data_IF_067467779401
#
_entry.id   IF_067467779401
#
_cell.length_a   1.000
_cell.length_b   1.000
_cell.length_c   1.000
_cell.angle_alpha   90.00
_cell.angle_beta   90.00
_cell.angle_gamma   90.00
#
_symmetry.space_group_name_H-M   'P 1'
#
loop_
_entity.id
_entity.type
_entity.pdbx_description
1 polymer ?
#
# COMPACT_ATOMS: atom_id res chain seq x y z
N UNK A 1 -20.81 -6.76 -6.64
CA UNK A 1 -21.58 -6.57 -5.79
C UNK A 1 -21.38 -5.01 -5.41
N UNK A 2 -20.54 -4.49 -5.00
CA UNK A 2 -20.26 -2.95 -4.59
C UNK A 2 -20.17 -1.90 -5.78
N UNK A 3 -20.13 -2.30 -7.13
CA UNK A 3 -20.17 -0.86 -8.20
C UNK A 3 -20.70 -1.57 -9.45
N UNK A 4 -22.09 -2.32 -9.02
CA UNK A 4 -23.15 -3.01 -10.20
C UNK A 4 -22.40 -4.20 -10.52
N UNK A 5 -21.23 -4.10 -10.92
CA UNK A 5 -21.04 -4.96 -11.92
C UNK A 5 -20.72 -6.23 -11.43
N UNK A 6 -21.52 -7.56 -11.96
CA UNK A 6 -20.96 -9.12 -12.18
C UNK A 6 -19.48 -9.74 -12.40
N UNK A 7 -18.78 -10.32 -12.01
CA UNK A 7 -17.74 -10.39 -12.00
C UNK A 7 -17.88 -12.11 -12.18
N UNK A 8 -17.66 -12.02 -13.27
CA UNK A 8 -17.02 -13.50 -14.10
C UNK A 8 -15.61 -14.00 -14.24
N UNK A 9 -15.17 -14.60 -12.71
CA UNK A 9 -13.85 -15.26 -12.58
C UNK A 9 -13.68 -16.34 -13.19
N UNK A 10 -12.29 -16.06 -13.94
CA UNK A 10 -11.83 -17.69 -14.14
C UNK A 10 -10.43 -17.59 -13.98
N UNK A 11 -9.93 -18.92 -13.75
CA UNK A 11 -8.72 -19.45 -13.04
C UNK A 11 -8.30 -20.76 -13.41
N UNK A 12 -6.89 -21.52 -13.10
CA UNK A 12 -6.51 -22.52 -13.75
C UNK A 12 -7.82 -23.55 -13.35
N UNK A 13 -8.26 -23.58 -12.30
CA UNK A 13 -10.00 -24.72 -11.87
C UNK A 13 -10.75 -24.50 -12.45
N UNK A 14 -10.57 -23.65 -13.25
CA UNK A 14 -11.91 -23.48 -14.72
C UNK A 14 -11.83 -24.25 -15.42
N UNK A 15 -13.26 -24.71 -15.86
CA UNK A 15 -13.10 -25.66 -17.26
C UNK A 15 -13.22 -24.76 -18.72
N UNK A 16 -12.85 -25.42 -19.69
CA UNK A 16 -13.09 -24.44 -21.45
C UNK A 16 -14.38 -24.64 -21.24
N UNK A 17 -15.62 -25.05 -20.88
CA UNK A 17 -17.18 -24.57 -20.72
C UNK A 17 -17.42 -23.80 -20.32
N UNK A 18 -16.71 -23.40 -19.09
CA UNK A 18 -16.94 -22.00 -18.08
C UNK A 18 -16.47 -21.28 -19.12
N UNK A 19 -15.58 -21.09 -19.85
CA UNK A 19 -14.71 -20.03 -20.48
C UNK A 19 -15.71 -19.96 -21.36
N UNK A 20 -16.06 -20.30 -22.24
CA UNK A 20 -16.74 -20.14 -23.31
C UNK A 20 -18.40 -19.78 -22.62
N UNK A 21 -19.22 -19.85 -21.65
CA UNK A 21 -20.29 -19.71 -21.15
C UNK A 21 -19.97 -17.76 -20.74
N UNK A 22 -18.64 -17.90 -20.36
CA UNK A 22 -18.15 -16.45 -19.82
C UNK A 22 -17.82 -15.26 -20.92
N UNK A 23 -17.33 -15.92 -22.10
CA UNK A 23 -17.06 -15.29 -23.35
C UNK A 23 -18.28 -15.04 -24.26
N UNK A 24 -19.30 -15.42 -23.89
CA UNK A 24 -20.54 -15.49 -24.36
C UNK A 24 -21.58 -14.09 -23.67
N UNK A 25 -21.27 -13.78 -22.41
CA UNK A 25 -21.96 -12.28 -21.68
C UNK A 25 -20.89 -11.78 -21.39
N UNK A 26 -19.18 -11.78 -21.31
CA UNK A 26 -18.77 -10.85 -20.84
C UNK A 26 -19.05 -9.07 -21.87
N UNK A 27 -19.05 -8.25 -21.21
CA UNK A 27 -19.04 -6.84 -21.52
C UNK A 27 -17.58 -6.50 -21.73
N UNK A 28 -17.33 -6.46 -20.63
CA UNK A 28 -15.47 -6.31 -20.62
C UNK A 28 -14.79 -6.90 -20.04
N UNK A 29 -13.40 -7.25 -20.73
CA UNK A 29 -12.55 -8.69 -20.40
C UNK A 29 -11.53 -8.13 -19.61
N UNK A 30 -11.06 -8.46 -18.48
CA UNK A 30 -9.85 -8.33 -17.78
C UNK A 30 -8.90 -9.50 -17.51
N UNK A 31 -8.07 -9.56 -18.80
CA UNK A 31 -7.33 -10.58 -18.77
C UNK A 31 -5.63 -10.35 -18.27
N UNK A 32 -5.58 -11.06 -16.96
CA UNK A 32 -4.89 -10.43 -16.09
C UNK A 32 -4.10 -11.93 -16.13
N UNK A 33 -4.23 -13.05 -16.79
CA UNK A 33 -3.53 -14.56 -16.60
C UNK A 33 -2.16 -13.98 -17.88
N UNK A 34 -1.23 -14.71 -16.59
CA UNK A 34 0.48 -14.83 -17.33
C UNK A 34 1.10 -15.90 -16.47
N UNK A 35 2.21 -16.22 -17.58
CA UNK A 35 2.87 -17.18 -16.68
C UNK A 35 4.23 -16.73 -16.65
N UNK A 36 4.97 -15.84 -15.16
CA UNK A 36 5.59 -15.57 -14.64
C UNK A 36 7.04 -16.43 -14.01
N UNK A 37 8.12 -16.67 -14.48
CA UNK A 37 9.47 -17.14 -14.03
C UNK A 37 9.33 -18.63 -14.34
N UNK A 38 8.89 -19.35 -15.23
CA UNK A 38 8.83 -20.92 -15.78
C UNK A 38 9.94 -21.18 -15.68
N UNK A 39 10.14 -22.63 -15.05
CA UNK A 39 11.13 -23.39 -15.13
C UNK A 39 11.80 -24.00 -16.25
N UNK A 40 10.56 -23.63 -17.25
CA UNK A 40 10.91 -24.24 -19.09
C UNK A 40 10.54 -23.12 -19.37
N UNK A 41 11.40 -22.82 -20.54
CA UNK A 41 10.97 -21.00 -21.33
C UNK A 41 9.93 -21.80 -22.46
N UNK A 42 9.38 -23.07 -23.06
CA UNK A 42 8.52 -23.28 -23.48
C UNK A 42 7.26 -23.48 -22.76
N UNK A 43 6.83 -23.30 -21.42
CA UNK A 43 5.90 -23.16 -20.52
C UNK A 43 5.13 -22.18 -20.54
N UNK A 44 6.58 -20.23 -21.32
CA UNK A 44 6.24 -19.07 -21.72
C UNK A 44 4.95 -19.02 -22.98
N UNK A 45 5.32 -19.90 -23.97
CA UNK A 45 4.43 -19.85 -25.29
C UNK A 45 3.30 -20.68 -24.88
N UNK A 46 3.58 -22.19 -24.26
CA UNK A 46 2.21 -22.53 -23.62
C UNK A 46 1.51 -22.10 -23.15
N UNK A 47 1.28 -21.13 -21.80
CA UNK A 47 0.95 -20.40 -21.14
C UNK A 47 0.27 -18.99 -21.45
N UNK A 48 1.21 -18.33 -22.39
CA UNK A 48 0.89 -17.03 -22.30
C UNK A 48 0.09 -16.55 -23.71
N UNK A 49 0.71 -17.12 -24.44
CA UNK A 49 0.56 -17.08 -25.96
C UNK A 49 -1.25 -17.83 -26.42
N UNK A 50 -0.73 -19.41 -25.99
CA UNK A 50 -1.93 -20.51 -25.75
C UNK A 50 -3.24 -19.49 -25.45
N UNK A 51 -3.35 -19.12 -24.17
CA UNK A 51 -4.41 -18.89 -23.32
C UNK A 51 -5.04 -18.04 -24.05
N UNK A 52 -4.14 -16.75 -24.43
CA UNK A 52 -4.94 -15.56 -24.99
C UNK A 52 -5.71 -15.65 -26.18
N UNK A 53 -4.87 -16.78 -27.06
CA UNK A 53 -5.56 -17.63 -28.47
C UNK A 53 -6.91 -18.25 -28.14
N UNK A 54 -6.86 -19.06 -26.32
CA UNK A 54 -7.91 -19.89 -26.67
C UNK A 54 -9.05 -18.65 -25.76
N UNK A 55 -8.98 -17.66 -25.26
CA UNK A 55 -9.89 -16.34 -25.02
C UNK A 55 -10.34 -15.87 -26.29
N UNK A 56 -9.52 -15.14 -26.86
CA UNK A 56 -9.85 -14.33 -28.73
C UNK A 56 -10.78 -15.25 -29.11
N UNK A 57 -10.37 -16.84 -29.33
CA UNK A 57 -10.91 -17.83 -30.36
C UNK A 57 -12.87 -17.93 -29.67
N UNK A 58 -12.57 -18.13 -28.17
CA UNK A 58 -14.06 -18.54 -27.38
C UNK A 58 -15.22 -16.65 -27.58
N UNK A 59 -14.28 -15.50 -27.53
CA UNK A 59 -14.94 -14.66 -27.48
C UNK A 59 -15.89 -14.25 -29.07
N UNK A 60 -14.66 -14.66 -30.40
CA UNK A 60 -15.05 -15.04 -31.72
C UNK A 60 -16.18 -15.89 -32.11
N UNK A 61 -15.85 -16.80 -31.40
CA UNK A 61 -17.03 -17.75 -31.71
C UNK A 61 -18.34 -17.44 -31.52
N UNK A 62 -18.46 -16.82 -30.17
CA UNK A 62 -20.06 -16.19 -29.53
C UNK A 62 -20.01 -14.92 -30.22
N UNK A 63 -19.21 -14.21 -31.33
CA UNK A 63 -19.74 -12.70 -31.99
C UNK A 63 -19.57 -11.52 -30.74
N UNK A 64 -18.67 -12.06 -29.66
CA UNK A 64 -18.50 -10.97 -28.95
C UNK A 64 -17.28 -10.35 -28.99
N UNK A 65 -17.71 -8.56 -29.25
CA UNK A 65 -16.97 -8.02 -29.74
C UNK A 65 -16.50 -7.05 -27.95
N UNK A 66 -16.40 -7.83 -26.90
CA UNK A 66 -16.01 -6.58 -25.39
C UNK A 66 -14.98 -6.97 -25.78
N UNK A 67 -14.62 -5.33 -24.96
CA UNK A 67 -12.76 -4.25 -25.13
C UNK A 67 -12.24 -5.72 -24.37
N UNK A 68 -11.15 -6.07 -24.78
CA UNK A 68 -9.65 -6.41 -23.85
C UNK A 68 -8.98 -5.52 -23.27
N UNK A 69 -8.84 -5.17 -22.01
CA UNK A 69 -7.99 -4.96 -21.25
C UNK A 69 -6.87 -6.58 -20.83
N UNK A 70 -5.49 -5.73 -21.22
CA UNK A 70 -4.52 -7.42 -21.29
C UNK A 70 -3.25 -6.58 -19.82
N UNK A 71 -2.98 -7.62 -19.53
CA UNK A 71 -1.84 -7.28 -18.23
C UNK A 71 -0.73 -8.10 -19.32
N UNK A 72 -0.27 -6.96 -19.95
CA UNK A 72 1.25 -7.18 -20.83
C UNK A 72 2.61 -6.83 -19.70
N UNK A 73 3.69 -6.38 -19.93
CA UNK A 73 5.02 -5.99 -19.33
C UNK A 73 5.69 -5.18 -20.30
N UNK A 74 6.17 -4.38 -19.36
CA UNK A 74 7.96 -3.68 -20.07
C UNK A 74 8.76 -4.28 -20.70
N UNK A 75 8.66 -5.89 -20.55
CA UNK A 75 9.80 -6.69 -20.99
C UNK A 75 9.27 -7.15 -22.43
N UNK A 76 8.16 -6.90 -22.42
CA UNK A 76 7.96 -7.37 -23.75
C UNK A 76 8.63 -5.97 -24.92
N UNK A 77 8.88 -5.06 -24.74
CA UNK A 77 9.60 -4.29 -25.30
C UNK A 77 11.30 -4.71 -25.70
N UNK A 78 11.86 -5.65 -24.79
CA UNK A 78 12.86 -6.34 -24.50
C UNK A 78 13.26 -7.55 -25.52
N UNK A 79 14.62 -7.70 -25.88
CA UNK A 79 15.17 -8.92 -27.17
C UNK A 79 15.23 -10.34 -25.46
N UNK A 80 14.20 -10.87 -24.59
CA UNK A 80 14.58 -11.79 -24.39
C UNK A 80 13.19 -13.15 -24.27
N UNK A 81 13.16 -13.85 -23.70
CA UNK A 81 12.30 -15.26 -23.95
C UNK A 81 11.08 -14.97 -23.08
N UNK A 82 10.51 -13.90 -22.09
CA UNK A 82 9.63 -13.35 -21.47
C UNK A 82 9.08 -12.43 -22.35
N UNK A 83 9.81 -11.31 -22.67
CA UNK A 83 9.67 -10.33 -23.23
C UNK A 83 9.10 -10.81 -25.11
N UNK A 84 9.74 -11.60 -25.85
CA UNK A 84 9.05 -12.44 -26.71
C UNK A 84 7.80 -12.95 -26.36
N UNK A 85 7.69 -13.64 -25.76
CA UNK A 85 6.11 -14.30 -25.13
C UNK A 85 5.32 -12.79 -24.98
N UNK A 86 5.09 -12.49 -24.21
CA UNK A 86 4.63 -11.10 -24.07
C UNK A 86 3.96 -10.32 -25.31
N UNK A 87 5.44 -9.83 -26.17
CA UNK A 87 4.97 -9.22 -27.44
C UNK A 87 4.14 -10.31 -28.34
N UNK A 88 4.12 -11.78 -28.66
CA UNK A 88 3.73 -12.84 -29.62
C UNK A 88 2.20 -12.67 -28.50
N UNK A 89 1.54 -12.67 -27.61
CA UNK A 89 0.32 -12.23 -26.94
C UNK A 89 -0.39 -10.92 -27.06
N UNK A 90 0.27 -10.38 -27.02
CA UNK A 90 0.06 -8.81 -27.88
C UNK A 90 -0.50 -8.88 -29.10
N UNK A 91 0.57 -9.44 -29.96
CA UNK A 91 -0.01 -9.64 -31.30
C UNK A 91 -1.34 -10.34 -31.48
N UNK A 92 -1.10 -11.72 -30.97
CA UNK A 92 -2.98 -12.33 -30.95
C UNK A 92 -3.71 -11.13 -30.86
N UNK A 93 -3.66 -10.49 -29.72
CA UNK A 93 -4.69 -9.39 -29.57
C UNK A 93 -4.91 -8.33 -30.24
N UNK A 94 -3.77 -8.19 -30.90
CA UNK A 94 -3.82 -7.22 -32.06
C UNK A 94 -4.67 -7.63 -33.40
N UNK A 95 -4.45 -8.93 -33.93
CA UNK A 95 -5.06 -9.63 -34.89
C UNK A 95 -6.25 -9.74 -34.20
N UNK A 96 -6.95 -10.20 -33.15
CA UNK A 96 -8.68 -10.90 -32.68
C UNK A 96 -8.80 -8.71 -32.65
N UNK A 97 -8.48 -7.72 -32.52
CA UNK A 97 -8.59 -6.40 -32.84
C UNK A 97 -9.30 -6.23 -34.46
N UNK A 98 -8.68 -6.80 -34.70
CA UNK A 98 -8.50 -5.94 -36.81
C UNK A 98 -9.59 -7.13 -37.21
N UNK A 99 -9.66 -8.31 -36.82
CA UNK A 99 -11.01 -9.62 -37.00
C UNK A 99 -12.41 -9.31 -36.62
N UNK A 100 -11.97 -8.81 -35.61
CA UNK A 100 -13.83 -8.77 -34.79
C UNK A 100 -14.48 -7.45 -34.71
N UNK A 101 -13.17 -6.51 -35.16
CA UNK A 101 -13.60 -5.05 -34.99
C UNK A 101 -13.98 -4.76 -33.23
N UNK A 102 -13.13 -5.26 -32.35
CA UNK A 102 -12.70 -5.20 -30.95
C UNK A 102 -12.47 -4.22 -30.37
N UNK A 103 -12.28 -3.61 -29.23
CA UNK A 103 -11.27 -2.66 -28.47
C UNK A 103 -10.51 -3.55 -27.84
N UNK A 104 -8.85 -3.59 -28.09
CA UNK A 104 -8.32 -3.54 -26.56
C UNK A 104 -6.94 -2.73 -26.48
N UNK A 105 -7.23 -3.15 -25.12
CA UNK A 105 -5.96 -1.85 -24.36
C UNK A 105 -5.02 -2.74 -23.62
N UNK A 106 -3.70 -2.15 -24.50
CA UNK A 106 -2.62 -2.94 -23.84
C UNK A 106 -2.24 -2.19 -22.83
N UNK A 107 -1.54 -2.81 -21.79
CA UNK A 107 -0.99 -2.82 -20.47
C UNK A 107 0.66 -3.06 -20.18
N UNK A 108 1.48 -2.32 -20.91
CA UNK A 108 2.78 -2.93 -20.20
C UNK A 108 3.49 -2.37 -19.24
N UNK A 109 2.86 -3.26 -18.03
CA UNK A 109 3.39 -2.68 -17.05
C UNK A 109 4.39 -3.22 -16.20
N UNK A 110 4.91 -2.00 -15.34
CA UNK A 110 6.18 -1.93 -14.70
C UNK A 110 6.33 -3.16 -13.60
N UNK A 111 7.25 -3.23 -12.90
CA UNK A 111 7.22 -3.97 -11.36
C UNK A 111 6.63 -3.69 -10.65
N UNK A 112 5.85 -4.57 -10.10
CA UNK A 112 3.87 -4.14 -9.59
C UNK A 112 4.74 -4.49 -7.93
N UNK A 113 3.58 -3.90 -6.75
CA UNK A 113 4.18 -3.93 -5.46
C UNK A 113 2.90 -3.77 -4.91
N UNK A 114 2.60 -4.41 -4.15
CA UNK A 114 1.38 -4.20 -3.30
C UNK A 114 0.55 -5.04 -1.86
N UNK A 115 -0.37 -4.81 -1.46
CA UNK A 115 -0.86 -5.83 -0.71
C UNK A 115 -1.37 -7.57 -1.10
N UNK A 116 -1.51 -8.49 -0.69
CA UNK A 116 -1.56 -9.95 -1.31
C UNK A 116 -0.67 -10.26 -2.09
N UNK A 117 0.44 -9.87 -2.79
CA UNK A 117 1.60 -10.00 -3.12
C UNK A 117 2.14 -11.52 -2.91
N UNK A 118 2.24 -12.66 -4.15
CA UNK A 118 3.31 -13.77 -2.90
C UNK A 118 4.37 -13.39 -3.24
N UNK A 119 5.58 -13.76 -1.79
CA UNK A 119 6.54 -13.70 -1.40
C UNK A 119 7.15 -14.81 -2.16
N UNK A 120 8.55 -14.78 -2.06
CA UNK A 120 9.24 -15.69 -2.90
C UNK A 120 9.16 -16.12 -4.37
N UNK A 121 7.99 -15.38 -4.95
CA UNK A 121 7.93 -15.32 -6.61
C UNK A 121 8.22 -14.48 -7.51
N UNK A 122 7.59 -13.66 -7.65
CA UNK A 122 7.99 -12.42 -8.99
C UNK A 122 8.17 -11.20 -8.52
N UNK A 123 8.32 -11.22 -6.92
CA UNK A 123 8.52 -9.44 -6.38
C UNK A 123 9.31 -9.30 -5.55
N UNK A 124 10.55 -8.79 -5.27
CA UNK A 124 11.02 -8.28 -4.53
C UNK A 124 11.25 -7.57 -3.25
N UNK A 125 9.70 -6.85 -3.39
CA UNK A 125 9.41 -6.74 -2.52
C UNK A 125 8.66 -7.38 -1.10
N UNK A 126 7.21 -7.79 -1.54
CA UNK A 126 6.64 -8.74 -1.23
C UNK A 126 7.84 -9.87 -0.31
N UNK A 127 8.92 -10.21 -1.05
CA UNK A 127 9.99 -11.21 -0.43
C UNK A 127 10.37 -10.63 0.59
N UNK A 128 11.00 -9.15 0.29
CA UNK A 128 11.65 -8.57 1.79
C UNK A 128 10.66 -8.05 3.02
N UNK A 129 9.19 -7.41 2.50
CA UNK A 129 8.64 -7.24 3.66
C UNK A 129 7.96 -8.66 3.96
N UNK A 130 7.89 -9.58 3.80
CA UNK A 130 7.72 -11.06 4.50
C UNK A 130 9.43 -11.22 5.57
N UNK A 131 10.21 -11.00 4.65
CA UNK A 131 11.23 -12.02 5.74
C UNK A 131 11.59 -10.69 6.63
N UNK A 132 11.85 -9.30 6.35
CA UNK A 132 12.14 -8.25 7.48
C UNK A 132 10.64 -8.58 8.95
N UNK A 133 9.83 -8.59 8.51
CA UNK A 133 8.51 -8.71 8.82
C UNK A 133 8.69 -9.90 10.51
N UNK A 134 9.33 -11.34 9.85
CA UNK A 134 10.22 -12.55 10.41
C UNK A 134 11.28 -12.27 10.96
N UNK A 135 11.49 -11.42 10.94
CA UNK A 135 13.15 -11.58 11.61
C UNK A 135 14.03 -11.95 11.07
N UNK A 136 13.93 -12.38 9.55
CA UNK A 136 14.64 -13.36 8.65
C UNK A 136 15.71 -12.07 7.70
N UNK A 137 17.03 -12.50 7.46
CA UNK A 137 17.95 -11.54 6.69
C UNK A 137 17.31 -12.02 5.10
N UNK A 138 17.75 -10.34 4.58
CA UNK A 138 17.40 -10.13 3.08
C UNK A 138 18.86 -9.84 2.32
N UNK A 139 18.89 -10.80 1.44
CA UNK A 139 19.99 -10.66 0.48
C UNK A 139 19.47 -9.12 -0.76
N UNK A 140 20.51 -8.04 -0.64
CA UNK A 140 21.07 -7.04 -1.65
C UNK A 140 21.91 -6.84 -2.06
N UNK A 141 21.93 -7.87 -3.51
CA UNK A 141 23.44 -7.81 -4.27
C UNK A 141 23.66 -6.49 -4.91
N UNK A 142 22.92 -5.52 -4.99
CA UNK A 142 23.50 -3.87 -5.66
C UNK A 142 22.22 -3.43 -5.49
N UNK A 143 22.91 -2.14 -4.10
CA UNK A 143 21.54 -1.69 -3.87
C UNK A 143 21.57 -0.35 -4.58
N UNK A 144 22.47 -0.05 -5.79
CA UNK A 144 22.26 1.19 -6.42
C UNK A 144 20.99 0.62 -8.06
N UNK A 145 20.67 -0.51 -8.14
CA UNK A 145 19.99 -0.75 -8.90
C UNK A 145 18.29 -0.41 -8.64
N UNK A 146 18.40 0.54 -9.55
CA UNK A 146 17.04 1.11 -9.73
C UNK A 146 15.50 0.23 -10.33
N UNK A 147 14.61 0.25 -9.61
CA UNK A 147 13.17 0.04 -10.04
C UNK A 147 12.17 0.58 -10.43
N UNK A 148 11.61 0.59 -11.78
CA UNK A 148 10.47 1.50 -11.49
C UNK A 148 9.55 0.35 -11.29
N UNK A 149 8.32 0.99 -10.27
CA UNK A 149 7.44 0.21 -9.57
C UNK A 149 6.01 0.70 -9.44
N UNK A 150 5.02 -0.01 -9.90
CA UNK A 150 3.60 0.65 -9.68
C UNK A 150 3.12 -0.26 -8.57
N UNK A 151 1.83 0.85 -7.42
CA UNK A 151 1.41 0.74 -6.52
C UNK A 151 0.08 -0.32 -7.10
N UNK A 152 -0.32 -1.31 -6.71
CA UNK A 152 -1.51 -2.28 -7.15
C UNK A 152 -2.59 -1.28 -6.98
N UNK A 153 -3.21 -0.40 -6.36
CA UNK A 153 -3.95 0.47 -5.79
C UNK A 153 -4.66 1.64 -7.27
N UNK A 154 -3.41 1.85 -7.75
CA UNK A 154 -2.86 2.50 -9.15
C UNK A 154 -3.64 1.90 -10.19
N UNK A 155 -2.83 0.77 -10.16
CA UNK A 155 -3.33 -0.32 -10.84
C UNK A 155 -4.63 -0.75 -11.42
N UNK A 156 -5.03 -0.48 -9.93
CA UNK A 156 -6.66 -0.79 -9.80
C UNK A 156 -7.59 0.40 -10.70
N UNK A 157 -7.28 1.49 -9.97
CA UNK A 157 -7.82 2.61 -10.50
C UNK A 157 -8.00 2.66 -11.70
N UNK A 158 -6.44 2.37 -12.80
CA UNK A 158 -6.58 2.42 -13.74
C UNK A 158 -7.43 1.36 -14.86
N UNK A 159 -7.42 0.26 -14.11
CA UNK A 159 -8.22 -0.96 -15.01
C UNK A 159 -9.68 -0.29 -14.90
N UNK A 160 -10.02 0.22 -13.58
CA UNK A 160 -11.31 0.53 -13.28
C UNK A 160 -11.81 1.46 -14.57
N UNK A 161 -10.92 2.75 -14.79
CA UNK A 161 -11.31 3.75 -15.68
C UNK A 161 -10.97 3.11 -16.88
N UNK A 162 -10.27 2.20 -17.65
CA UNK A 162 -10.27 1.39 -19.09
C UNK A 162 -12.01 0.67 -18.95
N UNK A 163 -12.70 -0.03 -18.10
CA UNK A 163 -13.94 -0.62 -17.75
C UNK A 163 -14.81 0.51 -18.03
N UNK A 164 -14.75 1.46 -17.14
CA UNK A 164 -15.74 3.11 -17.38
C UNK A 164 -15.65 3.24 -19.27
N UNK A 165 -14.34 2.77 -19.93
CA UNK A 165 -14.23 3.09 -21.29
C UNK A 165 -13.20 4.36 -21.31
N UNK A 166 -12.70 4.89 -20.23
CA UNK A 166 -11.73 6.21 -20.35
C UNK A 166 -10.66 5.71 -19.86
N UNK A 167 -9.32 4.32 -20.73
CA UNK A 167 -8.16 3.88 -19.84
C UNK A 167 -7.17 5.45 -20.66
N UNK A 168 -6.49 5.61 -20.01
CA UNK A 168 -5.30 6.37 -20.19
C UNK A 168 -3.98 6.06 -21.49
N UNK A 169 -5.00 6.33 -22.37
CA UNK A 169 -3.99 5.87 -23.78
C UNK A 169 -2.87 6.91 -24.22
N UNK A 170 -1.87 6.14 -24.24
CA UNK A 170 -0.71 6.72 -24.89
C UNK A 170 -0.51 6.63 -26.41
N UNK A 171 -0.78 5.66 -26.78
CA UNK A 171 -0.70 5.38 -28.14
C UNK A 171 -1.14 4.17 -29.01
N UNK A 172 -1.97 4.77 -29.63
CA UNK A 172 -3.02 3.54 -30.52
C UNK A 172 -3.63 2.75 -29.11
N UNK A 173 -3.69 1.08 -29.22
CA UNK A 173 -4.14 0.45 -28.26
C UNK A 173 -3.18 0.56 -26.59
N UNK A 174 -2.42 1.11 -26.88
CA UNK A 174 -0.95 1.15 -25.65
C UNK A 174 -1.56 1.84 -24.18
N UNK A 175 -2.18 1.62 -23.52
CA UNK A 175 -2.70 2.35 -22.32
C UNK A 175 -1.24 2.33 -21.27
N UNK A 176 -1.09 3.35 -20.06
CA UNK A 176 -0.22 3.46 -19.15
C UNK A 176 -0.97 3.36 -17.98
N UNK A 177 -0.44 3.46 -16.56
CA UNK A 177 -0.52 3.60 -15.39
C UNK A 177 -0.06 5.05 -15.43
N UNK A 178 -0.83 6.31 -14.66
CA UNK A 178 -0.14 7.66 -14.88
C UNK A 178 0.97 7.78 -13.47
N UNK A 179 0.94 6.90 -12.71
CA UNK A 179 1.97 6.65 -11.39
C UNK A 179 2.67 5.58 -11.32
N UNK A 180 4.40 5.79 -11.58
CA UNK A 180 5.07 4.79 -11.15
C UNK A 180 6.30 5.98 -9.80
N UNK A 181 7.20 4.84 -9.82
CA UNK A 181 8.56 5.33 -8.80
C UNK A 181 9.28 4.63 -9.18
N UNK A 182 10.56 5.67 -9.37
CA UNK A 182 11.58 5.16 -9.45
C UNK A 182 12.85 5.30 -7.88
N UNK A 183 12.71 3.85 -7.68
CA UNK A 183 13.59 3.84 -6.55
C UNK A 183 14.49 2.77 -6.39
N UNK A 184 15.80 2.82 -5.45
CA UNK A 184 17.11 1.72 -5.79
C UNK A 184 16.61 0.46 -4.32
N UNK A 185 17.00 -0.88 -4.73
CA UNK A 185 17.01 -1.14 -4.33
C UNK A 185 18.33 -1.44 -2.20
N UNK A 186 18.42 -0.19 -2.61
CA UNK A 186 19.02 0.06 -1.07
C UNK A 186 17.79 1.40 -0.38
N UNK A 187 17.05 1.64 -1.33
CA UNK A 187 16.16 2.53 -0.18
C UNK A 187 15.10 1.56 -0.07
N UNK A 188 14.69 1.07 -0.88
CA UNK A 188 13.93 -0.10 -0.73
C UNK A 188 14.00 -0.94 0.94
N UNK A 189 14.93 -1.68 0.73
CA UNK A 189 15.88 -2.14 2.28
C UNK A 189 15.65 -0.99 3.69
N UNK A 190 16.21 0.08 3.24
CA UNK A 190 16.47 1.25 4.47
C UNK A 190 15.37 1.23 4.76
N UNK A 191 13.61 1.57 3.84
CA UNK A 191 12.42 1.84 4.25
C UNK A 191 11.85 1.05 5.57
N UNK A 192 11.91 -0.47 4.62
CA UNK A 192 11.56 -1.67 5.23
C UNK A 192 12.03 -2.05 6.57
N UNK A 193 13.32 -1.96 6.36
CA UNK A 193 14.04 -2.00 7.86
C UNK A 193 13.71 -0.64 8.80
N UNK A 194 13.37 0.53 8.49
CA UNK A 194 13.03 1.92 9.47
C UNK A 194 11.49 1.58 9.51
N UNK A 195 10.77 0.86 9.04
CA UNK A 195 9.26 0.12 9.55
C UNK A 195 9.16 -0.94 10.21
N UNK A 196 10.27 -2.03 10.11
CA UNK A 196 10.26 -2.61 11.45
C UNK A 196 11.02 -2.00 12.97
N UNK A 197 12.00 -1.14 12.64
CA UNK A 197 11.86 -0.42 13.87
C UNK A 197 11.26 0.81 14.32
N UNK A 198 10.56 1.43 13.47
CA UNK A 198 9.44 2.34 14.02
C UNK A 198 8.35 1.56 15.29
N UNK A 199 8.57 0.63 15.54
CA UNK A 199 8.07 -0.24 17.05
C UNK A 199 8.08 -0.20 17.57
N UNK A 200 9.66 0.07 17.83
CA UNK A 200 10.07 0.54 18.94
C UNK A 200 10.83 1.52 18.92
N UNK A 201 11.40 2.47 18.21
CA UNK A 201 11.43 3.49 17.75
C UNK A 201 10.10 4.78 18.38
N UNK A 202 9.02 4.62 17.86
CA UNK A 202 7.82 5.04 18.09
C UNK A 202 7.67 6.05 17.05
N UNK A 203 8.44 6.40 15.95
CA UNK A 203 8.64 7.34 14.99
C UNK A 203 7.54 6.86 14.11
N UNK A 204 6.49 7.94 13.17
CA UNK A 204 6.06 7.38 12.12
C UNK A 204 6.64 7.80 10.92
N UNK A 205 6.56 6.82 10.12
CA UNK A 205 6.66 7.31 8.62
C UNK A 205 6.22 8.06 8.08
N UNK A 206 7.00 8.92 6.79
CA UNK A 206 6.43 9.89 6.30
C UNK A 206 5.39 9.31 5.21
N UNK A 207 3.98 9.78 6.17
CA UNK A 207 3.29 9.69 5.05
C UNK A 207 1.88 10.73 3.93
N UNK A 208 3.29 11.40 3.68
CA UNK A 208 2.83 12.55 2.92
C UNK A 208 2.23 11.30 1.55
N UNK A 209 2.15 11.77 0.18
CA UNK A 209 1.90 10.85 -1.00
C UNK A 209 2.79 11.01 -1.22
N UNK A 210 3.00 9.77 -1.40
CA UNK A 210 4.41 8.95 -2.54
C UNK A 210 4.68 7.75 -2.50
N UNK A 211 5.67 7.10 -2.39
CA UNK A 211 6.48 5.71 -2.14
C UNK A 211 5.91 4.99 -1.10
N UNK A 212 6.49 6.40 -0.07
CA UNK A 212 6.75 5.13 0.96
C UNK A 212 5.68 5.15 2.30
N UNK A 213 4.85 6.00 1.86
CA UNK A 213 3.01 5.57 2.25
C UNK A 213 3.08 4.34 2.38
N UNK A 214 2.68 4.03 0.44
CA UNK A 214 2.25 2.95 0.08
C UNK A 214 3.07 1.54 0.55
N UNK A 215 4.52 1.78 0.25
CA UNK A 215 5.32 0.98 0.52
C UNK A 215 5.03 0.66 2.12
N UNK A 216 4.71 1.50 3.26
CA UNK A 216 4.26 0.96 4.65
C UNK A 216 3.03 0.44 5.03
N UNK A 217 1.77 0.80 4.17
CA UNK A 217 1.13 0.35 3.91
C UNK A 217 1.11 -1.11 3.38
N UNK A 218 2.02 -1.50 2.16
CA UNK A 218 2.28 -2.83 1.65
C UNK A 218 3.13 -3.90 2.89
N UNK A 219 4.23 -2.94 3.47
CA UNK A 219 4.62 -3.80 4.77
C UNK A 219 3.77 -4.35 5.90
N UNK A 220 2.88 -3.50 6.19
CA UNK A 220 1.75 -4.01 6.87
C UNK A 220 0.88 -5.15 6.85
N UNK A 221 0.62 -5.56 5.76
CA UNK A 221 -0.17 -6.32 4.99
C UNK A 221 1.18 -7.83 4.93
N UNK A 222 1.86 -7.59 5.75
CA UNK A 222 2.92 -9.25 5.54
C UNK A 222 3.37 -9.16 7.35
N UNK A 223 3.05 -8.68 7.96
CA UNK A 223 2.97 -8.82 9.16
C UNK A 223 2.58 -9.81 9.75
N UNK A 224 2.76 -11.28 10.99
CA UNK A 224 2.37 -12.20 11.21
C UNK A 224 1.42 -11.75 12.08
N UNK A 225 0.02 -12.81 11.94
CA UNK A 225 -1.17 -12.80 12.12
C UNK A 225 -1.52 -12.59 13.85
N UNK A 226 -0.02 -13.44 14.27
CA UNK A 226 0.23 -12.64 15.83
C UNK A 226 0.54 -11.49 16.17
N UNK A 227 1.69 -10.87 15.39
CA UNK A 227 2.13 -9.75 15.75
C UNK A 227 1.72 -8.75 15.00
N UNK A 228 0.32 -8.35 15.08
CA UNK A 228 -0.23 -6.65 14.58
C UNK A 228 -0.14 -6.10 15.98
N UNK A 229 0.12 -6.72 17.32
CA UNK A 229 0.40 -5.58 18.12
C UNK A 229 1.65 -5.83 18.68
N UNK A 230 2.57 -4.35 19.66
CA UNK A 230 3.43 -4.48 20.02
C UNK A 230 3.17 -3.67 21.79
N UNK A 231 3.68 -3.80 22.32
CA UNK A 231 3.90 -3.00 23.52
C UNK A 231 4.45 -1.90 23.52
N UNK A 232 3.93 -0.76 24.86
CA UNK A 232 4.64 0.28 24.79
C UNK A 232 5.34 0.30 25.89
N UNK A 233 6.35 1.25 26.48
CA UNK A 233 7.50 1.27 27.55
C UNK A 233 6.43 1.93 28.69
N UNK A 234 5.60 1.42 30.02
CA UNK A 234 5.02 2.47 30.71
C UNK A 234 6.25 2.53 31.78
N UNK A 235 6.26 3.77 31.89
CA UNK A 235 7.09 4.53 33.07
C UNK A 235 5.80 4.63 34.29
N UNK A 236 6.18 3.10 35.54
CA UNK A 236 5.49 3.54 36.24
C UNK A 236 6.24 3.45 37.15
N UNK A 237 5.48 4.35 38.53
CA UNK A 237 5.52 4.74 39.58
C UNK A 237 4.22 4.90 41.06
N UNK A 238 4.77 5.43 41.98
CA UNK A 238 3.38 5.32 42.94
C UNK A 238 2.45 6.16 42.78
N UNK A 239 2.60 6.98 41.50
CA UNK A 239 1.59 8.39 40.97
C UNK A 239 0.83 7.92 40.10
N UNK A 240 1.20 7.12 39.31
CA UNK A 240 0.36 6.50 37.80
C UNK A 240 1.88 5.72 37.27
N UNK A 241 1.30 6.35 35.68
CA UNK A 241 2.39 6.21 34.72
C UNK A 241 2.46 7.13 33.59
N UNK A 242 3.69 7.12 32.76
CA UNK A 242 3.66 7.70 31.55
C UNK A 242 3.99 6.38 30.47
N UNK A 243 3.74 6.65 29.08
CA UNK A 243 4.27 6.20 27.84
C UNK A 243 4.08 6.95 27.09
N UNK A 244 4.91 7.03 26.38
CA UNK A 244 5.68 7.62 24.78
C UNK A 244 4.46 6.88 23.81
N UNK A 245 3.57 7.19 22.77
CA UNK A 245 2.98 6.57 21.76
C UNK A 245 3.34 6.62 20.41
N UNK A 246 3.46 7.85 20.09
CA UNK A 246 3.50 8.25 18.58
C UNK A 246 4.93 8.99 18.67
N UNK A 247 5.79 9.57 18.17
CA UNK A 247 6.68 10.39 17.38
C UNK A 247 6.95 10.88 16.03
N UNK A 248 7.04 11.77 16.19
CA UNK A 248 7.49 12.75 14.59
C UNK A 248 8.87 13.81 14.77
N UNK A 249 9.41 14.08 13.68
CA UNK A 249 10.68 14.76 14.01
C UNK A 249 9.99 16.54 13.51
N UNK A 250 9.08 16.18 12.40
CA UNK A 250 8.18 17.29 12.64
C UNK A 250 6.96 17.41 13.02
N UNK A 251 6.33 17.04 13.33
CA UNK A 251 4.91 17.12 14.04
C UNK A 251 4.52 16.74 15.27
N UNK A 252 6.24 16.54 16.25
CA UNK A 252 5.91 16.42 17.70
C UNK A 252 5.85 14.85 17.98
N UNK A 253 5.38 14.78 19.46
CA UNK A 253 5.44 13.62 20.02
C UNK A 253 3.33 13.42 20.98
N UNK A 254 3.28 12.10 20.96
CA UNK A 254 2.37 12.49 21.90
C UNK A 254 2.64 11.20 22.88
N UNK A 255 2.02 11.07 24.36
CA UNK A 255 2.52 10.26 25.03
C UNK A 255 0.90 10.30 26.00
N UNK A 256 0.62 8.94 26.82
CA UNK A 256 -0.17 8.90 27.16
C UNK A 256 -0.15 9.18 29.31
N UNK A 257 -0.09 9.68 29.82
CA UNK A 257 -0.35 10.04 30.93
C UNK A 257 -1.70 9.52 32.10
N UNK A 258 -1.29 8.78 32.82
CA UNK A 258 -2.24 8.22 33.63
C UNK A 258 -1.72 8.69 35.57
N UNK A 259 -2.74 9.24 35.68
CA UNK A 259 -2.38 9.93 37.52
C UNK A 259 -3.33 9.49 38.26
N UNK A 260 -2.95 8.70 39.34
CA UNK A 260 -3.94 8.06 40.29
C UNK A 260 -5.08 9.57 41.01
N UNK A 261 -6.04 8.47 41.91
CA UNK A 261 -6.79 10.04 42.25
C UNK A 261 -5.70 10.36 43.90
N UNK A 262 -5.59 12.16 43.31
CA UNK A 262 -4.98 13.13 44.69
C UNK A 262 -3.96 13.44 43.34
N UNK A 263 -3.54 12.87 42.86
CA UNK A 263 -1.81 12.87 41.97
C UNK A 263 -1.97 14.48 41.51
N UNK A 264 -1.10 15.21 41.60
CA UNK A 264 0.05 16.15 41.07
C UNK A 264 1.09 16.09 40.08
N UNK A 265 0.77 16.44 38.98
CA UNK A 265 2.12 16.52 37.88
C UNK A 265 2.83 17.59 37.24
N UNK A 266 4.08 17.86 36.89
CA UNK A 266 4.09 19.00 36.51
C UNK A 266 5.29 19.49 37.61
N UNK A 267 4.77 21.23 37.73
CA UNK A 267 5.36 22.53 38.33
C UNK A 267 6.56 22.70 38.01
N UNK A 268 6.58 22.85 36.44
CA UNK A 268 7.69 23.33 35.63
C UNK A 268 6.93 24.18 34.46
N UNK A 269 7.78 24.98 33.86
CA UNK A 269 7.82 25.30 32.68
C UNK A 269 8.94 25.75 31.39
N UNK A 270 8.86 25.99 30.60
CA UNK A 270 9.62 25.82 29.52
C UNK A 270 9.47 27.40 29.16
N UNK A 271 10.74 27.39 27.89
CA UNK A 271 11.31 28.18 27.25
C UNK A 271 10.66 28.27 25.64
N UNK A 272 10.99 26.88 25.03
CA UNK A 272 10.31 27.15 23.93
C UNK A 272 9.39 25.41 23.49
N UNK A 273 9.74 24.46 24.63
CA UNK A 273 8.69 23.10 24.59
C UNK A 273 7.40 23.82 24.96
N UNK A 274 6.60 23.48 24.02
CA UNK A 274 5.43 23.26 24.53
C UNK A 274 4.34 22.14 24.76
N UNK A 275 2.65 22.19 25.09
CA UNK A 275 2.33 21.23 24.66
C UNK A 275 0.54 21.19 24.43
N UNK A 276 -0.17 20.22 24.40
CA UNK A 276 -1.56 20.44 24.27
C UNK A 276 -1.98 18.96 25.26
N UNK A 277 -2.62 19.62 26.31
CA UNK A 277 -3.34 18.34 26.89
C UNK A 277 -4.31 17.98 26.51
N UNK A 278 -5.07 16.63 26.61
CA UNK A 278 -6.24 16.84 26.67
C UNK A 278 -6.56 15.33 27.92
N UNK A 279 -7.99 15.39 28.26
CA UNK A 279 -8.04 14.76 29.01
C UNK A 279 -9.67 14.03 28.93
N UNK A 280 -8.95 12.54 27.96
CA UNK A 280 -10.48 11.88 27.74
C UNK A 280 -11.06 10.32 29.00
N UNK A 281 -10.14 10.35 29.96
CA UNK A 281 -11.06 9.99 30.88
C UNK A 281 -10.82 10.16 32.01
N UNK A 282 -11.92 10.41 33.32
CA UNK A 282 -11.43 10.66 34.43
C UNK A 282 -12.00 12.23 34.78
N UNK A 283 -11.52 13.15 35.42
CA UNK A 283 -11.24 14.67 35.33
C UNK A 283 -10.78 15.09 36.57
N UNK A 284 -10.10 16.50 36.29
CA UNK A 284 -8.99 17.45 36.93
C UNK A 284 -8.58 18.25 36.87
N UNK A 285 -7.87 19.40 37.24
CA UNK A 285 -7.94 20.53 37.18
C UNK A 285 -6.15 20.65 36.48
N UNK A 286 -6.16 21.57 35.72
CA UNK A 286 -4.76 22.03 35.27
C UNK A 286 -4.74 23.53 35.56
N UNK A 287 -3.41 23.55 36.20
CA UNK A 287 -3.62 24.73 36.97
C UNK A 287 -2.12 25.98 36.32
N UNK A 288 -2.08 27.32 35.71
CA UNK A 288 -0.79 27.91 35.12
C UNK A 288 -0.45 29.16 36.27
N UNK A 289 0.75 29.68 36.04
CA UNK A 289 1.08 31.19 36.56
C UNK A 289 2.73 31.22 35.99
N UNK A 290 1.91 32.41 35.20
CA UNK A 290 2.90 32.80 34.76
C UNK A 290 4.28 33.07 35.71
N UNK A 291 5.67 33.12 35.23
CA UNK A 291 6.53 33.10 35.86
C UNK A 291 7.15 33.98 36.59
N UNK A 292 6.62 35.56 36.62
CA UNK A 292 6.36 36.50 37.20
C UNK A 292 5.46 37.09 37.95
N UNK A 293 4.59 36.08 38.04
CA UNK A 293 3.32 36.82 38.20
C UNK A 293 2.97 36.11 39.63
N UNK A 294 1.88 36.41 40.38
CA UNK A 294 1.22 35.27 41.63
C UNK A 294 -0.51 34.91 41.51
N UNK A 295 -0.69 34.97 40.18
CA UNK A 295 -2.07 34.74 39.52
C UNK A 295 -2.31 33.07 39.37
N UNK A 296 -3.20 32.83 39.56
CA UNK A 296 -3.30 31.22 39.22
C UNK A 296 -4.20 30.99 38.45
N UNK A 297 -4.21 30.45 37.23
CA UNK A 297 -5.31 30.17 36.55
C UNK A 297 -5.67 29.12 35.98
N UNK A 298 -7.09 28.58 35.83
CA UNK A 298 -7.03 27.20 36.44
C UNK A 298 -8.48 26.63 35.53
N UNK A 299 -8.27 25.72 34.94
CA UNK A 299 -8.99 25.13 33.84
C UNK A 299 -9.56 23.84 34.31
N UNK A 300 -10.64 23.77 34.66
CA UNK A 300 -11.37 22.23 35.32
C UNK A 300 -11.69 21.27 33.76
N UNK A 301 -10.84 19.99 33.58
CA UNK A 301 -11.11 19.29 32.77
C UNK A 301 -11.70 17.99 33.10
N UNK A 302 -12.65 17.56 31.86
CA UNK A 302 -13.01 15.76 32.18
C UNK A 302 -13.31 14.96 31.16
N UNK A 303 -13.15 14.21 31.07
CA UNK A 303 -13.49 13.17 29.81
C UNK A 303 -14.72 12.89 28.85
N UNK A 304 -15.74 13.65 30.24
CA UNK A 304 -16.84 13.88 29.13
C UNK A 304 -16.93 15.12 28.61
N UNK A 305 -16.31 15.90 28.42
CA UNK A 305 -16.18 16.78 27.39
C UNK A 305 -14.73 17.07 27.05
N UNK A 306 -14.32 16.70 25.50
CA UNK A 306 -13.28 16.27 25.37
C UNK A 306 -12.91 17.78 24.91
N UNK A 307 -12.14 18.76 25.70
CA UNK A 307 -11.33 19.92 25.61
C UNK A 307 -9.83 20.08 25.75
N UNK A 308 -9.31 20.89 24.60
CA UNK A 308 -7.73 20.39 24.43
C UNK A 308 -7.61 21.94 25.12
N UNK A 309 -6.47 21.70 26.11
CA UNK A 309 -5.70 23.03 26.38
C UNK A 309 -4.41 22.99 26.15
N UNK A 310 -3.53 24.60 25.34
CA UNK A 310 -2.43 24.64 25.28
C UNK A 310 -1.71 24.88 26.51
N UNK A 311 -0.62 24.82 26.34
CA UNK A 311 0.69 24.45 27.58
C UNK A 311 1.51 26.09 26.98
N UNK A 312 1.31 27.26 27.49
CA UNK A 312 1.71 28.18 26.77
C UNK A 312 3.51 28.35 27.28
N UNK A 313 4.76 28.85 26.60
CA UNK A 313 5.67 29.31 27.20
C UNK A 313 5.82 29.87 28.08
N UNK A 314 7.05 29.95 29.19
CA UNK A 314 6.87 30.88 30.03
C UNK A 314 5.68 31.34 31.10
N UNK A 315 5.04 30.14 31.10
CA UNK A 315 3.91 29.37 32.16
C UNK A 315 4.03 28.40 32.85
N UNK A 316 4.06 28.42 34.43
CA UNK A 316 4.50 26.91 34.94
C UNK A 316 3.28 26.67 35.08
N UNK A 317 2.96 25.15 34.81
CA UNK A 317 1.93 24.19 34.98
C UNK A 317 2.11 23.17 35.72
N UNK A 318 0.93 22.99 36.24
CA UNK A 318 0.74 21.20 36.47
C UNK A 318 -0.64 20.55 36.13
N UNK A 319 -0.60 19.69 36.64
CA UNK A 319 -2.16 18.64 36.34
C UNK A 319 -2.73 17.83 37.15
#
# INVERSE_FOLDING_TARGET
NHLGHTVLAYDRNNSLEELENYASQAEVVVHLAGINRPTDPEEFKKGNVGFTELLCNALAKNNNKAPILVSSSIQAALDNDYGRSKREGETVLINHMEQMDAKVWIYRFSNLFGKWSRPHYNTVIATWCHAISRNEPIHVNDPSISLNLMYIDDVVLEIMRAINGSPTVVEGVYCTVPTSYDVTLGEIADLLHSFKESRNSLFVPNLKEGFEKKLYSTYLSFLPKDEFNYFLDMKCDDRGSFTEFLKSPDRGQVSINISKPGITKGNHWHHSKNEKFLVVSGQGCIQFRDIFETEIIEYHVTGEKLEVIDIPTGYTHNI
#
